data_IF_757257839758
#
_entry.id   IF_757257839758
#
_cell.length_a   1.000
_cell.length_b   1.000
_cell.length_c   1.000
_cell.angle_alpha   90.00
_cell.angle_beta   90.00
_cell.angle_gamma   90.00
#
_symmetry.space_group_name_H-M   'P 1'
#
loop_
_entity.id
_entity.type
_entity.pdbx_description
1 polymer ?
#
# COMPACT_ATOMS: atom_id res chain seq x y z
N UNK A 1 4.42 5.77 15.68
CA UNK A 1 5.64 4.79 15.62
C UNK A 1 6.95 4.69 14.88
N UNK A 2 7.51 5.88 14.06
CA UNK A 2 8.46 5.50 13.62
C UNK A 2 9.24 6.07 14.62
N UNK A 3 9.02 6.99 15.32
CA UNK A 3 9.96 7.56 16.74
C UNK A 3 10.18 6.50 17.56
N UNK A 4 9.33 5.86 17.80
CA UNK A 4 9.14 4.67 18.86
C UNK A 4 10.26 3.09 18.20
N UNK A 5 9.96 2.99 17.20
CA UNK A 5 11.19 2.46 16.27
C UNK A 5 12.16 2.91 16.33
N UNK A 6 12.38 3.71 16.30
CA UNK A 6 14.20 4.31 16.26
C UNK A 6 14.81 4.59 17.75
N UNK A 7 13.98 4.79 18.61
CA UNK A 7 14.41 4.74 20.15
C UNK A 7 14.37 3.04 20.48
N UNK A 8 13.83 2.33 19.72
CA UNK A 8 14.10 0.64 19.95
C UNK A 8 15.47 0.39 18.99
N UNK A 9 16.11 0.78 18.03
CA UNK A 9 16.84 0.86 17.35
C UNK A 9 16.67 -0.35 15.82
N UNK A 10 15.28 -0.13 15.80
CA UNK A 10 14.68 -1.29 14.93
C UNK A 10 14.56 -0.58 13.62
N UNK A 11 14.77 0.40 13.05
CA UNK A 11 14.89 1.19 12.18
C UNK A 11 16.11 1.37 11.62
N UNK A 12 16.25 1.63 10.06
CA UNK A 12 17.52 1.44 9.18
C UNK A 12 16.46 2.22 7.92
N UNK A 13 17.41 3.20 7.73
CA UNK A 13 16.77 4.20 7.07
C UNK A 13 18.25 4.40 5.46
N UNK A 14 17.88 3.41 4.68
CA UNK A 14 18.34 3.32 3.64
C UNK A 14 17.59 2.78 2.42
N UNK A 15 18.35 2.85 0.99
CA UNK A 15 18.44 1.76 -0.37
C UNK A 15 18.57 0.65 -0.10
N UNK A 16 17.22 -0.17 -0.01
CA UNK A 16 17.45 -1.76 -0.07
C UNK A 16 18.04 -2.27 -1.69
N UNK A 17 19.39 -3.01 -1.23
CA UNK A 17 19.37 -3.09 -2.72
C UNK A 17 19.73 -4.78 -2.93
N UNK A 18 19.11 -5.51 -3.70
CA UNK A 18 18.29 -6.53 -3.46
C UNK A 18 20.47 -7.68 -4.14
N UNK A 19 21.00 -7.06 -4.59
CA UNK A 19 22.16 -7.65 -4.75
C UNK A 19 23.56 -7.72 -3.40
N UNK A 20 23.17 -7.07 -2.45
CA UNK A 20 23.68 -7.34 -1.24
C UNK A 20 22.81 -8.16 -0.13
N UNK A 21 21.57 -8.80 -0.76
CA UNK A 21 21.55 -9.61 -0.03
C UNK A 21 21.55 -11.24 -0.15
N UNK A 22 21.60 -11.87 0.68
CA UNK A 22 22.40 -13.38 1.03
C UNK A 22 21.17 -13.85 1.54
N UNK A 23 20.73 -15.50 1.14
CA UNK A 23 19.82 -16.46 1.39
C UNK A 23 20.15 -17.53 1.53
N UNK A 24 20.38 -17.92 2.79
CA UNK A 24 20.59 -19.65 2.58
C UNK A 24 19.27 -20.53 2.84
N UNK A 25 19.12 -21.53 3.56
CA UNK A 25 18.11 -22.29 4.05
C UNK A 25 17.93 -21.93 5.29
N UNK A 26 18.81 -21.53 6.25
CA UNK A 26 18.37 -20.98 7.71
C UNK A 26 18.36 -19.45 7.90
N UNK A 27 19.04 -19.03 6.83
CA UNK A 27 18.93 -17.52 7.17
C UNK A 27 18.79 -16.54 5.92
N UNK A 28 18.59 -15.20 6.17
CA UNK A 28 18.76 -14.31 5.33
C UNK A 28 19.51 -13.19 5.58
N UNK A 29 20.65 -12.86 5.45
CA UNK A 29 21.72 -11.71 5.92
C UNK A 29 21.99 -10.85 4.53
N UNK A 30 21.76 -9.36 4.77
CA UNK A 30 21.66 -8.01 4.36
C UNK A 30 22.72 -7.18 4.81
N UNK A 31 23.72 -6.68 4.38
CA UNK A 31 24.91 -6.22 4.92
C UNK A 31 25.23 -6.78 6.38
N UNK A 32 25.24 -6.33 7.45
CA UNK A 32 25.86 -6.37 8.50
C UNK A 32 24.38 -7.16 9.47
N UNK A 33 23.19 -6.74 8.99
CA UNK A 33 21.60 -7.82 9.29
C UNK A 33 21.89 -9.23 9.01
N UNK A 34 22.09 -9.71 10.27
CA UNK A 34 21.65 -11.24 10.07
C UNK A 34 20.13 -11.62 10.79
N UNK A 35 19.26 -11.96 9.96
CA UNK A 35 18.14 -12.82 10.43
C UNK A 35 17.29 -14.34 10.06
N UNK A 36 16.36 -14.83 10.74
CA UNK A 36 15.89 -16.20 10.26
C UNK A 36 14.45 -15.71 8.83
N UNK A 37 14.58 -14.64 8.91
CA UNK A 37 13.31 -14.10 7.80
C UNK A 37 13.21 -12.72 7.44
N UNK A 38 12.95 -12.73 6.72
CA UNK A 38 12.88 -11.32 5.48
C UNK A 38 11.55 -11.17 4.99
N UNK A 39 11.01 -10.09 5.32
CA UNK A 39 9.75 -10.16 4.85
C UNK A 39 9.16 -8.26 3.74
N UNK A 40 9.40 -8.99 2.31
CA UNK A 40 8.99 -7.52 1.88
C UNK A 40 7.75 -7.11 1.59
N UNK A 41 7.60 -5.48 1.83
CA UNK A 41 6.25 -4.47 2.36
C UNK A 41 6.62 -3.29 1.02
N UNK A 42 6.92 -4.09 -0.30
CA UNK A 42 7.77 -2.34 -1.05
C UNK A 42 7.04 -1.98 -1.76
N UNK A 43 5.13 -2.14 -1.26
CA UNK A 43 4.46 -1.58 -2.37
C UNK A 43 4.44 -1.35 -3.80
N UNK A 44 4.43 -0.74 -4.86
CA UNK A 44 4.48 -0.63 -6.15
C UNK A 44 5.42 -1.59 -6.24
N UNK A 45 6.74 -0.92 -5.96
CA UNK A 45 8.03 -1.44 -6.55
C UNK A 45 8.32 -3.09 -6.05
N UNK A 46 7.26 -4.19 -5.68
CA UNK A 46 7.51 -5.29 -5.50
C UNK A 46 7.57 -6.03 -6.92
N UNK A 47 6.50 -5.59 -7.65
CA UNK A 47 6.86 -5.47 -9.16
C UNK A 47 7.80 -6.11 -9.69
N UNK A 48 8.80 -5.47 -9.38
CA UNK A 48 10.62 -5.39 -9.88
C UNK A 48 11.24 -6.25 -9.20
N UNK A 49 10.31 -7.02 -7.99
CA UNK A 49 11.18 -7.78 -7.03
C UNK A 49 11.69 -9.23 -7.76
N UNK A 50 12.73 -9.72 -7.69
CA UNK A 50 13.13 -10.69 -8.51
C UNK A 50 12.67 -12.00 -7.61
N UNK A 51 12.27 -12.62 -6.65
CA UNK A 51 11.58 -13.67 -5.72
C UNK A 51 10.12 -13.39 -6.08
N UNK A 52 9.64 -12.48 -6.03
CA UNK A 52 8.25 -12.14 -6.70
C UNK A 52 7.61 -12.26 -8.13
N UNK A 53 8.50 -12.36 -9.24
CA UNK A 53 8.04 -12.45 -10.55
C UNK A 53 6.75 -12.86 -10.81
N UNK A 54 6.57 -14.25 -9.90
CA UNK A 54 5.48 -14.72 -9.89
C UNK A 54 4.08 -14.28 -9.76
N UNK A 55 3.98 -13.05 -8.62
CA UNK A 55 2.93 -12.19 -8.33
C UNK A 55 2.60 -11.59 -9.13
N UNK A 56 1.08 -11.71 -9.59
CA UNK A 56 0.03 -10.87 -10.70
C UNK A 56 -0.14 -9.54 -10.50
N UNK A 57 0.69 -8.54 -10.45
CA UNK A 57 0.30 -7.06 -10.15
C UNK A 57 -0.50 -6.30 -11.13
N UNK A 58 -1.60 -5.60 -10.49
CA UNK A 58 -2.33 -4.83 -11.05
C UNK A 58 -2.54 -3.59 -10.83
N UNK A 59 -1.47 -2.34 -11.01
CA UNK A 59 -1.21 -1.33 -10.19
C UNK A 59 -2.29 0.12 -10.94
N UNK A 60 -2.70 0.25 -9.94
CA UNK A 60 -3.48 1.49 -10.36
C UNK A 60 -3.42 2.68 -9.94
N UNK A 61 -2.92 3.76 -10.76
CA UNK A 61 -2.60 5.70 -10.27
C UNK A 61 -3.96 5.74 -9.74
N UNK A 62 -3.91 6.83 -8.44
CA UNK A 62 -5.01 7.47 -8.31
C UNK A 62 -4.50 9.09 -7.81
N UNK A 63 -5.05 9.99 -7.89
CA UNK A 63 -5.03 11.24 -7.68
C UNK A 63 -5.92 11.82 -6.24
N UNK A 64 -5.69 12.68 -5.86
CA UNK A 64 -6.57 13.19 -4.71
C UNK A 64 -5.98 14.52 -4.61
N UNK A 65 -6.86 15.52 -4.25
CA UNK A 65 -7.33 16.72 -3.88
C UNK A 65 -6.89 17.29 -2.76
N UNK A 66 -6.05 18.82 -2.24
CA UNK A 66 -6.27 18.93 -0.70
C UNK A 66 -6.89 19.94 -1.11
N UNK A 67 -7.92 20.83 -0.70
CA UNK A 67 -8.94 21.58 -0.72
C UNK A 67 -8.98 22.28 0.50
N UNK A 68 -9.91 23.73 0.60
CA UNK A 68 -10.00 24.56 1.68
C UNK A 68 -11.09 24.60 1.61
N UNK A 69 -12.86 24.13 1.86
CA UNK A 69 -14.04 24.34 1.61
C UNK A 69 -14.72 24.89 2.90
N UNK A 70 -15.11 26.60 3.29
CA UNK A 70 -15.35 26.83 4.60
C UNK A 70 -16.62 26.39 5.23
N UNK A 71 -17.38 26.17 4.09
CA UNK A 71 -19.03 26.46 4.16
C UNK A 71 -19.62 25.15 4.04
N UNK A 72 -18.78 24.22 4.20
CA UNK A 72 -19.03 22.46 4.17
C UNK A 72 -19.53 21.74 5.90
N UNK A 73 -17.79 22.36 6.28
CA UNK A 73 -18.41 21.53 8.07
C UNK A 73 -18.37 20.35 8.10
N UNK A 74 -17.96 19.46 7.42
CA UNK A 74 -17.86 17.92 7.92
C UNK A 74 -17.20 17.78 8.82
N UNK A 75 -17.61 16.76 9.67
CA UNK A 75 -17.24 16.05 11.04
C UNK A 75 -17.02 14.51 10.18
N UNK A 76 -17.26 13.95 9.06
CA UNK A 76 -17.16 12.28 8.93
C UNK A 76 -16.74 12.55 7.35
N UNK A 77 -16.58 11.28 7.32
CA UNK A 77 -15.60 10.78 6.07
C UNK A 77 -17.35 10.81 5.55
N UNK A 78 -17.01 11.30 3.62
CA UNK A 78 -18.55 10.87 3.32
C UNK A 78 -17.46 10.11 1.68
N UNK A 79 -18.13 9.04 1.36
CA UNK A 79 -17.89 7.95 0.27
C UNK A 79 -18.61 7.60 -0.56
N UNK A 80 -18.68 8.34 -1.79
CA UNK A 80 -19.71 7.73 -3.08
C UNK A 80 -18.81 7.50 -4.31
N UNK A 81 -18.98 8.48 -5.26
CA UNK A 81 -18.24 7.98 -6.75
C UNK A 81 -16.64 8.89 -6.81
N UNK A 82 -16.46 9.79 -5.38
CA UNK A 82 -15.73 9.98 -4.54
C UNK A 82 -15.61 10.21 -3.34
N UNK A 83 -14.32 9.90 -2.26
CA UNK A 83 -14.52 10.03 -0.80
C UNK A 83 -14.22 11.79 -0.84
N UNK A 84 -14.94 12.28 0.26
CA UNK A 84 -14.72 13.38 1.49
C UNK A 84 -13.81 13.75 2.40
N UNK A 85 -12.69 13.04 2.84
CA UNK A 85 -12.58 13.21 4.25
C UNK A 85 -11.99 14.41 4.75
N UNK A 86 -12.54 15.05 6.17
CA UNK A 86 -12.26 16.32 7.10
C UNK A 86 -11.18 15.49 7.13
N UNK A 87 -9.99 17.12 7.12
CA UNK A 87 -8.56 17.08 7.57
C UNK A 87 -8.80 18.52 9.02
N UNK A 88 -9.73 18.94 9.62
CA UNK A 88 -9.92 20.20 10.52
C UNK A 88 -9.71 21.23 9.88
N UNK A 89 -10.25 22.09 10.46
CA UNK A 89 -9.71 23.70 9.77
C UNK A 89 -10.43 23.92 8.40
N UNK A 90 -11.53 23.28 8.04
CA UNK A 90 -12.36 23.50 6.78
C UNK A 90 -11.30 22.64 5.46
N UNK A 91 -10.13 21.95 5.88
CA UNK A 91 -9.46 21.54 5.11
C UNK A 91 -9.75 19.79 4.61
N UNK A 92 -10.11 19.62 3.11
CA UNK A 92 -10.47 18.31 3.24
C UNK A 92 -9.59 17.27 1.99
N UNK A 93 -9.63 16.12 2.31
CA UNK A 93 -8.93 15.42 0.84
C UNK A 93 -10.21 14.88 0.16
N UNK A 94 -9.84 15.15 -1.00
CA UNK A 94 -10.61 14.91 -2.10
C UNK A 94 -10.65 13.81 -3.02
N UNK A 95 -10.94 12.45 -3.36
CA UNK A 95 -10.53 11.82 -4.29
C UNK A 95 -11.22 10.64 -4.34
N UNK A 96 -10.94 9.82 -5.28
CA UNK A 96 -9.63 9.47 -5.88
C UNK A 96 -9.85 8.74 -7.31
N UNK A 97 -9.00 9.52 -8.39
CA UNK A 97 -9.25 8.80 -9.84
C UNK A 97 -8.62 7.56 -9.61
N UNK A 98 -9.06 6.77 -11.03
CA UNK A 98 -8.41 5.75 -11.07
C UNK A 98 -7.90 5.45 -12.45
N UNK A 99 -6.45 5.40 -12.70
CA UNK A 99 -6.04 5.16 -14.09
C UNK A 99 -5.49 4.20 -13.73
N UNK A 100 -5.05 3.04 -15.27
CA UNK A 100 -4.39 1.87 -15.40
C UNK A 100 -3.17 2.27 -16.26
N UNK A 101 -3.06 2.85 -17.03
CA UNK A 101 -1.94 2.82 -18.41
C UNK A 101 -1.20 4.14 -17.68
N UNK A 102 -1.57 4.93 -17.68
CA UNK A 102 -0.34 6.19 -16.64
C UNK A 102 0.12 5.70 -15.25
N UNK A 103 1.38 5.32 -14.65
CA UNK A 103 1.52 4.84 -13.29
C UNK A 103 2.61 5.66 -13.12
N UNK A 104 3.11 6.80 -13.82
CA UNK A 104 3.92 7.83 -13.11
C UNK A 104 3.07 8.84 -11.58
N UNK A 105 3.96 9.00 -11.31
CA UNK A 105 4.04 9.77 -10.02
C UNK A 105 3.31 11.31 -10.07
N UNK A 106 3.33 11.46 -11.40
CA UNK A 106 3.02 13.60 -12.20
C UNK A 106 1.20 13.24 -11.30
N UNK A 107 0.70 14.21 -11.49
CA UNK A 107 -0.29 15.16 -11.61
C UNK A 107 -0.50 15.36 -12.72
N UNK A 108 -2.06 15.06 -12.75
CA UNK A 108 -2.98 15.64 -13.98
C UNK A 108 -3.79 16.61 -13.73
N UNK A 109 -3.86 17.62 -14.76
CA UNK A 109 -4.97 18.80 -14.74
C UNK A 109 -6.65 17.84 -15.05
N UNK A 110 -6.57 16.64 -15.97
CA UNK A 110 -7.27 15.80 -16.44
C UNK A 110 -8.16 15.38 -14.83
N UNK A 111 -7.58 14.52 -14.08
CA UNK A 111 -7.58 14.18 -12.91
C UNK A 111 -8.09 15.33 -11.98
N UNK A 112 -7.54 16.77 -12.05
CA UNK A 112 -8.36 17.67 -11.31
C UNK A 112 -9.50 18.09 -11.54
N UNK A 113 -10.18 18.13 -13.04
CA UNK A 113 -11.15 18.46 -13.58
C UNK A 113 -11.70 17.54 -13.09
N UNK A 114 -11.68 16.18 -13.27
CA UNK A 114 -12.83 15.38 -12.86
C UNK A 114 -13.09 14.48 -11.53
N UNK A 115 -12.04 15.23 -10.40
CA UNK A 115 -12.24 15.21 -8.93
C UNK A 115 -13.45 16.19 -8.77
N UNK A 116 -13.27 17.58 -9.51
CA UNK A 116 -13.79 18.99 -9.27
C UNK A 116 -15.03 18.63 -9.82
N UNK A 117 -15.08 18.11 -10.78
CA UNK A 117 -16.72 18.03 -11.85
C UNK A 117 -17.69 17.31 -10.71
N UNK A 118 -16.72 15.80 -10.34
CA UNK A 118 -17.48 15.40 -9.18
C UNK A 118 -18.07 15.65 -7.97
N UNK A 119 -17.29 16.46 -7.13
CA UNK A 119 -17.48 17.07 -6.21
C UNK A 119 -18.35 18.24 -6.15
N UNK A 120 -18.84 18.81 -7.39
CA UNK A 120 -19.70 19.80 -7.66
C UNK A 120 -21.24 19.47 -7.97
N UNK A 121 -21.00 17.79 -8.15
CA UNK A 121 -22.43 16.98 -7.83
C UNK A 121 -23.23 17.05 -7.29
N UNK A 122 -22.18 17.00 -5.73
CA UNK A 122 -22.60 17.40 -4.13
C UNK A 122 -22.41 18.45 -3.31
N UNK A 123 -21.86 19.43 -4.08
CA UNK A 123 -21.97 20.72 -3.44
C UNK A 123 -21.41 22.34 -4.16
N UNK A 124 -22.19 23.18 -4.12
CA UNK A 124 -22.43 24.07 -4.92
C UNK A 124 -21.26 25.28 -4.16
N UNK A 125 -20.45 25.33 -2.88
CA UNK A 125 -19.86 26.48 -2.16
C UNK A 125 -18.49 26.70 -2.92
N UNK A 126 -18.21 27.75 -2.65
CA UNK A 126 -16.71 28.33 -2.87
C UNK A 126 -15.58 26.87 -2.46
N UNK A 127 -14.57 27.07 -3.38
CA UNK A 127 -13.81 26.07 -3.20
C UNK A 127 -12.52 26.38 -3.66
N UNK A 128 -11.26 26.25 -2.83
CA UNK A 128 -10.12 26.69 -2.85
C UNK A 128 -9.05 25.55 -3.03
N UNK A 129 -8.25 25.42 -4.08
CA UNK A 129 -7.76 24.04 -4.38
C UNK A 129 -6.13 24.26 -3.36
N UNK A 130 -5.92 23.73 -2.97
CA UNK A 130 -4.35 23.60 -1.94
C UNK A 130 -3.18 22.78 -2.58
N UNK A 131 -3.70 21.82 -2.41
CA UNK A 131 -2.72 20.92 -2.99
C UNK A 131 -3.39 19.50 -4.05
N UNK A 132 -2.42 18.95 -4.74
CA UNK A 132 -2.93 17.79 -5.37
C UNK A 132 -1.72 16.92 -5.30
N UNK A 133 -2.02 15.21 -5.20
CA UNK A 133 -1.03 14.23 -4.94
C UNK A 133 -1.28 12.77 -6.07
N UNK A 134 -0.66 12.46 -6.59
CA UNK A 134 -0.53 11.34 -7.27
C UNK A 134 -0.14 10.29 -6.33
N UNK A 135 -0.43 8.83 -6.28
CA UNK A 135 -0.02 7.94 -5.68
C UNK A 135 -0.49 5.98 -6.58
N UNK A 136 0.44 5.47 -6.70
CA UNK A 136 0.17 3.85 -6.95
C UNK A 136 -0.41 3.41 -5.75
N UNK A 137 -1.20 2.53 -6.16
CA UNK A 137 -1.81 1.49 -5.34
C UNK A 137 -1.34 0.06 -5.87
N UNK A 138 -0.65 -0.83 -5.32
CA UNK A 138 0.03 -1.82 -5.42
C UNK A 138 -1.33 -2.95 -5.30
N UNK A 139 -2.26 -3.03 -5.97
CA UNK A 139 -3.39 -4.32 -6.41
C UNK A 139 -2.89 -5.34 -7.41
N UNK A 140 -3.02 -6.35 -6.25
CA UNK A 140 -3.28 -7.56 -7.03
C UNK A 140 -4.01 -7.76 -8.28
N UNK A 141 -3.82 -8.65 -9.06
CA UNK A 141 -4.87 -9.15 -10.44
C UNK A 141 -6.46 -9.55 -9.89
N UNK A 142 -6.26 -9.81 -8.63
CA UNK A 142 -7.97 -10.59 -8.07
C UNK A 142 -7.96 -9.72 -6.68
N UNK A 143 -7.69 -8.52 -6.56
CA UNK A 143 -7.55 -7.16 -5.76
C UNK A 143 -7.54 -7.60 -4.70
N UNK A 144 -6.63 -9.12 -3.79
CA UNK A 144 -6.49 -9.12 -2.21
C UNK A 144 -4.87 -8.75 -1.96
N UNK A 145 -4.97 -8.35 -0.96
CA UNK A 145 -3.75 -8.87 -0.38
C UNK A 145 -3.22 -9.50 -0.51
N UNK A 146 -1.44 -10.07 -0.52
CA UNK A 146 -1.27 -11.32 -0.37
C UNK A 146 0.48 -11.17 0.97
N UNK A 147 0.36 -12.14 1.45
CA UNK A 147 1.15 -12.70 2.43
C UNK A 147 1.72 -13.90 2.39
N UNK A 148 2.93 -13.99 2.91
CA UNK A 148 3.42 -15.39 3.55
C UNK A 148 4.76 -15.55 3.05
N UNK A 149 5.21 -17.18 2.82
CA UNK A 149 6.73 -17.19 2.25
C UNK A 149 6.93 -17.59 1.09
N UNK A 150 7.92 -17.45 0.62
CA UNK A 150 7.65 -17.94 -0.26
C UNK A 150 8.29 -19.35 -1.06
N UNK A 151 7.36 -20.69 -1.54
CA UNK A 151 7.85 -21.76 -1.54
C UNK A 151 9.14 -22.77 -1.92
N UNK A 152 9.63 -21.62 -2.34
CA UNK A 152 11.66 -21.64 -2.80
C UNK A 152 12.22 -21.25 -1.86
N UNK A 153 12.04 -19.99 -1.50
CA UNK A 153 12.67 -19.36 -0.34
C UNK A 153 12.12 -19.44 0.63
N UNK A 154 12.27 -20.53 2.03
CA UNK A 154 11.45 -20.40 3.17
C UNK A 154 12.00 -19.16 4.13
N UNK A 155 13.08 -18.60 3.56
CA UNK A 155 13.56 -17.23 4.41
C UNK A 155 12.62 -16.15 3.99
N UNK A 156 12.34 -16.28 3.36
CA UNK A 156 11.95 -14.96 1.88
C UNK A 156 10.79 -15.27 1.89
N UNK A 157 9.68 -13.93 2.82
CA UNK A 157 8.19 -13.77 2.73
C UNK A 157 7.55 -12.06 2.10
N UNK A 158 6.90 -11.66 1.55
CA UNK A 158 6.04 -10.66 1.26
C UNK A 158 4.98 -10.52 2.31
N UNK A 159 4.94 -9.10 2.40
CA UNK A 159 3.24 -8.55 2.68
C UNK A 159 3.06 -7.35 2.09
N UNK A 160 2.31 -7.47 0.86
CA UNK A 160 2.01 -6.53 -0.50
C UNK A 160 0.38 -6.55 -0.31
N UNK A 161 -0.05 -6.35 -1.90
CA UNK A 161 -1.13 -5.90 -2.85
C UNK A 161 -2.15 -5.24 -1.69
N UNK A 162 -2.17 -4.67 -0.77
CA UNK A 162 -3.00 -3.65 -0.56
C UNK A 162 -4.41 -2.86 -1.02
N UNK A 163 -4.17 -2.97 -2.25
CA UNK A 163 -4.63 -1.46 -2.87
C UNK A 163 -5.03 -0.23 -2.42
N UNK A 164 -6.73 0.02 -2.81
CA UNK A 164 -7.09 1.14 -2.27
C UNK A 164 -7.80 1.38 -0.88
N UNK A 165 -7.83 -0.07 -0.29
CA UNK A 165 -7.98 -0.15 0.91
C UNK A 165 -6.85 -0.78 2.04
N UNK A 166 -5.35 -0.14 2.17
CA UNK A 166 -4.65 -0.84 2.43
C UNK A 166 -4.66 -0.14 3.82
N UNK A 167 -5.09 0.82 4.26
CA UNK A 167 -4.81 1.56 5.20
C UNK A 167 -5.96 1.23 6.44
N UNK A 168 -6.68 0.37 5.79
CA UNK A 168 -8.02 -0.72 6.70
C UNK A 168 -6.92 -2.17 7.13
N UNK A 169 -6.60 -2.50 5.91
CA UNK A 169 -6.06 -4.09 5.54
C UNK A 169 -5.11 -4.23 6.35
N UNK A 170 -3.74 -3.62 6.11
CA UNK A 170 -2.80 -3.54 6.74
C UNK A 170 -2.48 -3.44 8.18
N UNK A 171 -3.08 -3.74 9.24
CA UNK A 171 -3.15 -3.79 10.63
C UNK A 171 -3.58 -5.67 10.76
N UNK A 172 -4.72 -5.59 10.14
CA UNK A 172 -4.69 -7.04 9.82
C UNK A 172 -4.07 -7.93 9.44
N UNK A 173 -3.57 -7.48 7.84
CA UNK A 173 -2.58 -8.55 7.26
C UNK A 173 -0.68 -8.15 8.27
N UNK A 174 -0.76 -7.48 8.85
CA UNK A 174 0.44 -7.53 9.61
C UNK A 174 0.09 -8.32 11.10
N UNK A 175 -0.86 -8.54 11.58
CA UNK A 175 -1.21 -9.44 12.59
C UNK A 175 -1.02 -10.63 12.12
N UNK A 176 -1.97 -11.08 10.93
CA UNK A 176 -1.44 -12.42 10.78
C UNK A 176 -0.40 -12.67 10.20
N UNK A 177 0.28 -12.08 9.52
CA UNK A 177 1.63 -12.60 9.45
C UNK A 177 2.56 -12.79 9.93
N UNK A 178 2.74 -11.39 11.85
CA UNK A 178 3.10 -11.92 12.39
C UNK A 178 3.15 -13.15 13.81
N UNK A 179 1.51 -13.55 13.79
CA UNK A 179 1.25 -14.97 13.87
C UNK A 179 1.26 -16.03 13.38
N UNK A 180 1.57 -15.97 12.55
CA UNK A 180 1.82 -17.11 10.85
C UNK A 180 3.88 -17.21 11.43
N UNK A 181 4.31 -16.07 11.63
CA UNK A 181 5.92 -16.23 12.13
C UNK A 181 6.02 -16.38 13.32
N UNK A 182 5.79 -16.27 14.33
CA UNK A 182 5.94 -16.97 15.37
C UNK A 182 5.19 -18.04 16.15
N UNK A 183 4.33 -18.92 14.97
CA UNK A 183 4.09 -20.11 15.01
C UNK A 183 2.99 -20.20 15.88
N UNK A 184 2.15 -19.00 15.98
CA UNK A 184 0.40 -18.70 16.37
C UNK A 184 -0.47 -19.30 15.91
N UNK A 185 -0.34 -19.18 14.50
CA UNK A 185 -1.36 -19.35 13.22
C UNK A 185 -0.24 -20.49 12.67
N UNK A 186 -0.99 -21.76 12.17
CA UNK A 186 -0.35 -22.70 11.62
C UNK A 186 -0.54 -22.59 9.54
N UNK A 187 -1.53 -21.51 9.73
CA UNK A 187 -1.34 -21.13 8.19
C UNK A 187 -1.64 -20.21 8.26
N UNK A 188 -1.83 -18.98 6.80
CA UNK A 188 -2.71 -17.82 6.74
C UNK A 188 -3.72 -17.83 5.98
N UNK A 189 -4.68 -17.20 6.29
CA UNK A 189 -6.46 -16.87 5.66
C UNK A 189 -6.18 -17.63 3.74
N UNK A 190 -6.58 -18.12 2.66
CA UNK A 190 -6.30 -18.54 1.40
C UNK A 190 -7.07 -16.69 0.46
N UNK A 191 -7.65 -16.28 1.42
CA UNK A 191 -7.82 -15.08 1.06
C UNK A 191 -6.70 -14.08 1.05
N UNK A 192 -4.99 -14.59 1.70
CA UNK A 192 -3.81 -13.26 1.77
C UNK A 192 -2.99 -14.16 1.33
N UNK A 193 -2.95 -15.83 1.43
CA UNK A 193 -2.01 -16.49 1.38
C UNK A 193 -1.24 -16.73 -0.67
N UNK A 194 -0.13 -16.32 -0.34
CA UNK A 194 0.92 -16.37 -1.40
C UNK A 194 0.32 -17.51 -2.11
N UNK A 195 0.03 -18.95 -1.52
CA UNK A 195 -0.10 -20.10 -1.85
C UNK A 195 -0.87 -20.09 -3.31
N UNK A 196 -1.82 -19.23 -3.53
CA UNK A 196 -2.64 -18.83 -4.37
C UNK A 196 -2.12 -18.68 -6.17
N UNK A 197 -0.97 -18.44 -6.28
CA UNK A 197 0.04 -18.00 -7.13
C UNK A 197 0.68 -19.33 -7.37
N UNK A 198 0.88 -19.87 -6.37
CA UNK A 198 2.15 -21.18 -6.25
C UNK A 198 1.49 -22.70 -6.51
N UNK A 199 0.13 -22.69 -6.06
CA UNK A 199 -0.69 -24.11 -5.77
C UNK A 199 -0.78 -25.15 -7.02
N UNK A 200 -0.10 -24.69 -8.67
CA UNK A 200 -0.49 -25.16 -9.64
C UNK A 200 1.41 -25.56 -10.15
N UNK A 201 2.00 -25.67 -9.60
CA UNK A 201 3.75 -26.20 -10.22
C UNK A 201 3.95 -27.21 -9.35
#
# INVERSE_FOLDING_TARGET
FSKYLEQQQCVRREEFTIVNLVADAQHVIYKDVKASKLIFCEGPAASGNPYFNDLKFKHSKGEILELKIPRIKLEEIISNDIFIMPLGHDHYKVGATYTWDDLSLETTSGAREELLAKLGKSISVPIKIMDQKAGIRPTMHDRRPVAGFHPRHPGIGILNGLGSKGALLAPWCARLMAEYMCGILDSLPYQISIDRYFKNQ
#
